data_IF_327620358323
#
_entry.id   IF_327620358323
#
_cell.length_a   1.000
_cell.length_b   1.000
_cell.length_c   1.000
_cell.angle_alpha   90.00
_cell.angle_beta   90.00
_cell.angle_gamma   90.00
#
_symmetry.space_group_name_H-M   'P 1'
#
loop_
_entity.id
_entity.type
_entity.pdbx_description
1 polymer ?
#
# COMPACT_ATOMS: atom_id res chain seq x y z
N UNK A 1 -19.02 12.45 15.72
CA UNK A 1 -18.59 11.54 16.19
C UNK A 1 -16.48 12.15 15.76
N UNK A 2 -15.97 12.07 16.75
CA UNK A 2 -14.50 12.44 17.15
C UNK A 2 -13.32 11.57 16.49
N UNK A 3 -12.84 11.86 15.84
CA UNK A 3 -12.11 10.90 14.90
C UNK A 3 -10.70 10.43 16.02
N UNK A 4 -10.59 9.70 17.13
CA UNK A 4 -9.86 9.41 17.64
C UNK A 4 -8.37 9.94 17.21
N UNK A 5 -7.60 10.21 17.79
CA UNK A 5 -6.45 10.78 16.86
C UNK A 5 -5.54 9.91 16.70
N UNK A 6 -5.59 8.27 16.88
CA UNK A 6 -4.59 7.26 16.97
C UNK A 6 -4.70 6.38 15.66
N UNK A 7 -5.91 6.85 14.83
CA UNK A 7 -6.40 6.57 13.66
C UNK A 7 -5.96 6.44 12.32
N UNK A 8 -5.47 8.01 12.85
CA UNK A 8 -4.66 9.06 11.87
C UNK A 8 -3.16 8.29 11.51
N UNK A 9 -2.86 7.52 12.21
CA UNK A 9 -1.34 6.79 12.37
C UNK A 9 -1.13 5.94 11.07
N UNK A 10 -2.18 4.88 11.65
CA UNK A 10 -2.33 4.02 11.18
C UNK A 10 -3.12 3.51 10.11
N UNK A 11 -3.73 4.23 9.10
CA UNK A 11 -4.22 3.82 7.36
C UNK A 11 -2.98 5.10 6.63
N UNK A 12 -2.86 4.80 5.99
CA UNK A 12 -1.59 5.36 5.36
C UNK A 12 -3.06 6.36 4.00
N UNK A 13 -3.99 5.42 3.95
CA UNK A 13 -5.39 5.60 2.81
C UNK A 13 -6.04 6.67 4.32
N UNK A 14 -6.15 6.86 4.67
CA UNK A 14 -6.85 7.98 5.67
C UNK A 14 -6.29 9.44 5.28
N UNK A 15 -5.17 9.65 4.56
CA UNK A 15 -4.89 11.06 4.13
C UNK A 15 -5.32 11.00 2.71
N UNK A 16 -5.79 10.01 2.08
CA UNK A 16 -6.46 11.30 1.11
C UNK A 16 -7.88 11.70 1.52
N UNK A 17 -7.88 12.64 2.35
CA UNK A 17 -8.95 13.72 2.27
C UNK A 17 -10.21 13.63 2.92
N UNK A 18 -10.48 12.60 3.62
CA UNK A 18 -12.05 12.73 4.43
C UNK A 18 -13.49 12.74 3.21
N UNK A 19 -12.91 12.78 1.89
CA UNK A 19 -13.03 13.20 0.72
C UNK A 19 -13.14 12.48 -0.82
N UNK A 20 -14.02 11.72 -1.50
CA UNK A 20 -13.95 11.03 -2.46
C UNK A 20 -14.07 11.95 -3.97
N UNK A 21 -13.53 11.52 -4.92
CA UNK A 21 -13.44 12.28 -6.28
C UNK A 21 -15.09 11.15 -7.15
N UNK A 22 -15.73 11.68 -7.18
CA UNK A 22 -16.77 11.10 -7.95
C UNK A 22 -16.36 11.25 -9.73
N UNK A 23 -16.25 10.24 -10.08
CA UNK A 23 -15.69 9.91 -11.76
C UNK A 23 -16.59 10.82 -12.66
N UNK A 24 -18.00 10.63 -12.59
CA UNK A 24 -18.92 11.19 -13.43
C UNK A 24 -18.75 13.07 -13.19
N UNK A 25 -18.90 13.68 -11.94
CA UNK A 25 -19.35 15.02 -11.80
C UNK A 25 -17.78 15.74 -11.45
N UNK A 26 -16.89 15.26 -11.37
CA UNK A 26 -15.39 15.44 -11.12
C UNK A 26 -15.55 16.09 -9.66
N UNK A 27 -16.64 16.08 -8.71
CA UNK A 27 -17.08 16.79 -7.75
C UNK A 27 -15.97 15.87 -6.29
N UNK A 28 -15.25 17.05 -5.49
CA UNK A 28 -14.85 16.14 -4.22
C UNK A 28 -15.75 16.46 -3.25
N UNK A 29 -16.70 14.99 -2.74
CA UNK A 29 -17.46 15.02 -1.45
C UNK A 29 -17.11 14.48 -0.13
N UNK A 30 -17.36 14.70 1.04
CA UNK A 30 -17.06 14.05 1.45
C UNK A 30 -17.14 12.64 1.98
N UNK A 31 -16.63 11.87 2.12
CA UNK A 31 -15.94 10.26 1.82
C UNK A 31 -17.69 9.91 3.01
N UNK A 32 -17.96 10.35 3.89
CA UNK A 32 -19.05 9.91 4.88
C UNK A 32 -20.05 10.15 4.24
N UNK A 33 -20.78 10.84 3.35
CA UNK A 33 -21.70 11.19 2.35
C UNK A 33 -21.77 9.87 1.28
N UNK A 34 -21.34 8.98 1.50
CA UNK A 34 -21.05 7.79 0.54
C UNK A 34 -21.40 6.37 0.98
N UNK A 35 -22.14 5.97 0.67
CA UNK A 35 -22.52 4.61 1.09
C UNK A 35 -22.33 3.75 -0.24
N UNK A 36 -22.30 2.24 0.09
CA UNK A 36 -22.41 1.29 -1.42
C UNK A 36 -24.26 1.16 -1.40
N UNK A 37 -24.27 1.39 -2.77
CA UNK A 37 -25.89 1.13 -3.22
C UNK A 37 -26.79 -0.14 -2.57
N UNK A 38 -26.05 -1.49 -2.89
CA UNK A 38 -27.18 -2.51 -2.36
C UNK A 38 -26.29 -2.49 -0.69
N UNK A 39 -25.90 -2.28 -0.05
CA UNK A 39 -25.96 -2.62 1.17
C UNK A 39 -26.16 -1.77 1.98
N UNK A 40 -26.30 -0.25 1.60
CA UNK A 40 -26.29 1.16 2.34
C UNK A 40 -25.15 0.70 3.28
N UNK A 41 -24.00 0.11 3.39
CA UNK A 41 -23.07 0.49 3.98
C UNK A 41 -22.18 1.23 3.93
N UNK A 42 -21.72 2.46 4.53
CA UNK A 42 -20.26 3.42 4.61
C UNK A 42 -19.41 2.65 4.39
N UNK A 43 -18.58 3.52 3.67
CA UNK A 43 -17.18 3.11 3.21
C UNK A 43 -16.11 2.97 4.36
N UNK A 44 -16.51 3.55 5.41
CA UNK A 44 -15.73 3.36 6.94
C UNK A 44 -16.77 2.09 7.62
N UNK A 45 -17.73 1.54 7.59
CA UNK A 45 -18.02 0.39 8.52
C UNK A 45 -17.22 -0.47 7.53
N UNK A 46 -17.14 -0.41 5.97
CA UNK A 46 -16.65 -1.38 5.48
C UNK A 46 -15.02 -1.54 5.82
N UNK A 47 -14.49 -0.76 5.90
CA UNK A 47 -12.93 -0.43 6.23
C UNK A 47 -12.52 -1.32 7.85
N UNK A 48 -13.64 -0.88 9.13
CA UNK A 48 -13.49 -1.82 10.03
C UNK A 48 -14.15 -3.33 10.14
N UNK A 49 -14.87 -3.37 9.47
CA UNK A 49 -15.19 -5.16 8.99
C UNK A 49 -14.00 -5.74 8.38
N UNK A 50 -13.52 -5.32 7.34
CA UNK A 50 -12.31 -5.78 6.69
C UNK A 50 -11.29 -5.68 7.48
N UNK A 51 -10.88 -5.09 8.22
CA UNK A 51 -10.10 -5.01 9.33
C UNK A 51 -9.62 -5.86 10.35
N UNK A 52 -10.94 -6.23 11.18
CA UNK A 52 -11.46 -6.89 11.47
C UNK A 52 -11.31 -8.93 11.16
N UNK A 53 -11.47 -8.95 9.97
CA UNK A 53 -11.41 -9.71 9.03
C UNK A 53 -10.33 -10.44 8.91
N UNK A 54 -9.73 -9.74 8.51
CA UNK A 54 -8.30 -9.68 7.27
C UNK A 54 -7.25 -10.58 7.84
N UNK A 55 -6.41 -11.69 7.68
CA UNK A 55 -5.59 -11.98 8.21
C UNK A 55 -4.35 -11.04 8.97
N UNK A 56 -3.50 -11.16 10.16
CA UNK A 56 -2.91 -10.59 10.41
C UNK A 56 -1.45 -10.13 9.66
N UNK A 57 -1.25 -11.16 9.01
CA UNK A 57 -0.05 -11.32 7.53
C UNK A 57 -0.87 -9.42 6.33
N UNK A 58 -2.06 -9.59 5.72
CA UNK A 58 -2.60 -8.56 5.19
C UNK A 58 -3.01 -7.49 5.96
N UNK A 59 -3.23 -7.19 7.12
CA UNK A 59 -3.13 -6.02 7.84
C UNK A 59 -1.75 -5.33 8.22
N UNK A 60 -0.54 -6.15 8.14
CA UNK A 60 0.23 -5.85 8.31
C UNK A 60 1.22 -4.61 7.31
N UNK A 61 0.76 -5.36 6.16
CA UNK A 61 1.48 -4.78 4.58
C UNK A 61 0.58 -3.52 4.73
N UNK A 62 -0.71 -3.12 5.37
CA UNK A 62 -1.60 -1.89 4.71
C UNK A 62 -1.01 -0.81 6.35
N UNK A 63 -0.65 -1.26 6.77
CA UNK A 63 0.09 -0.51 8.14
C UNK A 63 1.62 0.52 7.35
N UNK A 64 1.71 1.80 8.79
CA UNK A 64 3.02 2.15 7.49
C UNK A 64 4.46 1.10 8.10
N UNK A 65 4.03 0.58 9.22
CA UNK A 65 5.05 -0.50 9.18
C UNK A 65 5.49 -1.45 8.28
N UNK A 66 4.58 -1.97 7.50
CA UNK A 66 4.23 -2.88 6.80
C UNK A 66 4.82 -2.47 5.21
N UNK A 67 4.13 -0.83 5.09
CA UNK A 67 4.90 -0.11 3.66
C UNK A 67 6.01 -0.15 3.41
N UNK A 68 6.45 0.59 4.93
CA UNK A 68 8.23 0.60 4.91
C UNK A 68 9.01 -0.32 4.88
N UNK A 69 8.43 -1.52 5.48
CA UNK A 69 9.57 -2.94 5.06
C UNK A 69 9.11 -3.37 3.70
N UNK A 70 7.84 -2.97 2.66
CA UNK A 70 8.04 -3.05 1.13
C UNK A 70 9.09 -2.28 0.40
N UNK A 71 8.56 -0.91 0.60
CA UNK A 71 9.67 0.09 0.66
C UNK A 71 11.07 -0.06 0.48
N UNK A 72 11.42 -0.58 2.01
CA UNK A 72 13.03 -1.12 2.52
C UNK A 72 13.50 -1.65 1.94
N UNK A 73 12.56 -3.26 1.88
CA UNK A 73 13.31 -4.12 1.19
C UNK A 73 13.97 -4.13 0.00
N UNK A 74 13.03 -3.39 -1.05
CA UNK A 74 12.77 -3.58 -2.40
C UNK A 74 13.90 -2.51 -2.64
N UNK A 75 14.60 -1.15 -2.03
CA UNK A 75 15.33 -0.47 -1.71
C UNK A 75 16.60 -1.15 -1.46
N UNK A 76 16.61 -2.44 -0.10
CA UNK A 76 17.83 -2.98 0.67
C UNK A 76 18.41 -4.05 -0.68
N UNK A 77 17.34 -4.37 -1.67
CA UNK A 77 17.59 -5.46 -2.45
C UNK A 77 18.21 -4.57 -4.13
N UNK A 78 17.81 -3.62 -4.14
CA UNK A 78 18.25 -3.00 -5.04
C UNK A 78 19.82 -2.20 -4.80
N UNK A 79 19.92 -1.73 -3.55
CA UNK A 79 21.10 -1.83 -3.31
C UNK A 79 22.19 -2.95 -3.27
N UNK A 80 21.88 -4.38 -2.65
CA UNK A 80 22.61 -4.92 -2.54
C UNK A 80 23.14 -5.95 -4.02
N UNK A 81 22.39 -5.57 -5.05
CA UNK A 81 22.44 -6.25 -5.92
C UNK A 81 23.42 -4.94 -6.67
N UNK A 82 23.27 -3.79 -6.60
CA UNK A 82 24.64 -2.96 -6.74
C UNK A 82 25.63 -3.21 -6.56
N UNK A 83 25.86 -3.62 -5.23
CA UNK A 83 27.05 -3.82 -4.13
C UNK A 83 27.87 -5.13 -4.91
N UNK A 84 26.59 -5.93 -5.15
CA UNK A 84 27.34 -7.45 -5.79
C UNK A 84 28.04 -7.27 -6.92
N UNK A 85 27.98 -6.40 -7.65
CA UNK A 85 28.54 -5.85 -8.96
C UNK A 85 30.12 -5.52 -8.93
N UNK A 86 30.43 -5.27 -7.37
CA UNK A 86 31.82 -4.91 -7.55
C UNK A 86 32.25 -6.33 -7.37
N UNK A 87 31.83 -7.17 -7.56
CA UNK A 87 32.93 -8.70 -8.01
C UNK A 87 33.14 -8.93 -9.08
N UNK A 88 32.60 -8.35 -9.88
CA UNK A 88 33.10 -8.37 -11.18
C UNK A 88 33.37 -6.76 -12.05
N UNK A 89 33.50 -5.65 -11.03
CA UNK A 89 33.86 -4.28 -11.44
C UNK A 89 34.58 -3.60 -10.16
N UNK A 90 35.89 -3.26 -11.04
CA UNK A 90 37.42 -2.79 -9.84
C UNK A 90 37.25 -1.28 -9.82
N UNK A 91 36.08 -0.65 -10.85
CA UNK A 91 36.32 0.93 -10.14
C UNK A 91 35.23 1.07 -9.49
N UNK A 92 35.62 2.20 -8.18
CA UNK A 92 34.78 2.19 -6.77
C UNK A 92 33.76 2.95 -7.55
N UNK A 93 34.06 4.07 -8.50
CA UNK A 93 32.74 4.61 -8.12
C UNK A 93 32.00 4.46 -9.80
N UNK A 94 31.75 3.79 -10.29
CA UNK A 94 31.25 2.68 -10.86
C UNK A 94 30.14 1.75 -9.78
N UNK A 95 30.98 1.03 -8.97
CA UNK A 95 29.94 0.81 -7.88
C UNK A 95 28.98 1.35 -7.23
N UNK A 96 29.51 2.85 -6.87
CA UNK A 96 29.15 3.67 -5.91
C UNK A 96 27.62 4.02 -6.87
N UNK A 97 28.14 3.99 -8.34
CA UNK A 97 26.59 4.55 -9.33
C UNK A 97 25.60 3.66 -9.52
N UNK A 98 26.44 2.28 -9.78
CA UNK A 98 25.33 1.38 -9.93
C UNK A 98 24.19 0.77 -8.42
N UNK A 99 25.25 0.76 -7.47
CA UNK A 99 24.97 0.75 -6.07
C UNK A 99 22.89 1.93 -5.99
N UNK A 100 23.85 3.62 -6.16
CA UNK A 100 22.85 4.45 -6.21
C UNK A 100 21.33 4.15 -6.95
N UNK A 101 21.84 3.69 -8.70
CA UNK A 101 20.65 3.41 -9.75
C UNK A 101 19.62 2.35 -9.02
N UNK A 102 20.94 1.44 -8.53
CA UNK A 102 19.82 -0.10 -8.05
C UNK A 102 18.91 -0.08 -7.01
N UNK A 103 19.49 1.29 -6.08
CA UNK A 103 18.67 1.57 -5.09
C UNK A 103 16.80 2.84 -5.36
N UNK A 104 17.79 3.41 -6.60
CA UNK A 104 15.94 4.58 -7.07
C UNK A 104 15.52 3.17 -7.54
N UNK A 105 15.81 2.60 -8.25
CA UNK A 105 15.00 1.90 -9.21
C UNK A 105 14.34 0.77 -8.60
N UNK A 106 15.17 0.37 -7.76
CA UNK A 106 14.78 -0.64 -6.29
C UNK A 106 13.49 0.04 -5.94
N UNK A 107 13.26 1.12 -5.31
CA UNK A 107 11.95 2.61 -4.32
C UNK A 107 10.92 1.87 -5.48
N UNK A 108 11.38 2.65 -6.93
CA UNK A 108 9.93 3.11 -7.74
C UNK A 108 9.51 1.30 -8.08
N UNK A 109 10.40 0.36 -8.37
CA UNK A 109 9.78 -1.30 -8.31
C UNK A 109 9.12 -1.47 -6.73
N UNK A 110 8.92 -1.18 -6.11
CA UNK A 110 8.90 -1.48 -4.76
C UNK A 110 7.63 -1.04 -4.23
N UNK A 111 7.40 0.53 -4.88
CA UNK A 111 5.77 1.41 -5.59
C UNK A 111 5.07 1.10 -6.21
N UNK A 112 5.63 0.50 -7.18
CA UNK A 112 4.58 -0.61 -8.43
C UNK A 112 3.91 -1.55 -7.94
N UNK A 113 4.99 -2.13 -7.74
CA UNK A 113 5.04 -3.56 -7.29
C UNK A 113 3.58 -3.73 -6.08
N UNK A 114 3.61 -2.15 -5.21
CA UNK A 114 2.69 -2.66 -3.59
C UNK A 114 1.46 -3.10 -4.42
N UNK A 115 0.96 -2.50 -5.31
CA UNK A 115 -0.35 -2.85 -5.82
C UNK A 115 -0.74 -4.10 -5.92
N UNK A 116 -0.21 -4.71 -6.95
CA UNK A 116 -0.58 -5.99 -7.08
C UNK A 116 -0.42 -7.06 -6.03
N UNK A 117 0.66 -6.84 -5.46
CA UNK A 117 0.83 -7.45 -4.29
C UNK A 117 0.02 -7.14 -3.49
N UNK A 118 -0.92 -6.25 -3.10
CA UNK A 118 -2.11 -5.97 -1.88
C UNK A 118 -3.22 -6.97 -3.19
N UNK A 119 -3.27 -6.79 -3.80
CA UNK A 119 -4.52 -7.60 -5.31
C UNK A 119 -4.17 -8.62 -4.56
N UNK A 120 -2.88 -9.68 -4.75
CA UNK A 120 -3.11 -11.11 -4.68
C UNK A 120 -3.41 -10.83 -2.93
N UNK A 121 -2.62 -10.45 -2.54
CA UNK A 121 -2.55 -10.87 -0.69
C UNK A 121 -4.34 -10.63 -0.50
N UNK A 122 -5.86 -10.08 -1.20
CA UNK A 122 -6.76 -10.04 -1.08
C UNK A 122 -7.40 -10.96 -1.48
N UNK A 123 -7.18 -11.62 -2.75
CA UNK A 123 -7.07 -12.53 -3.88
C UNK A 123 -6.95 -13.56 -2.86
N UNK A 124 -5.80 -14.12 -2.06
CA UNK A 124 -5.02 -15.35 -1.27
C UNK A 124 -5.88 -14.96 0.48
N UNK A 125 -5.93 -14.18 0.52
CA UNK A 125 -6.83 -13.91 1.52
C UNK A 125 -8.31 -14.17 2.22
N UNK A 126 -8.55 -13.83 0.87
CA UNK A 126 -10.47 -14.33 0.86
C UNK A 126 -11.02 -15.12 0.13
N UNK A 127 -10.02 -15.36 -1.25
CA UNK A 127 -10.50 -16.41 -2.31
C UNK A 127 -12.19 -15.29 -3.24
N UNK A 128 -12.26 -14.12 -2.73
CA UNK A 128 -13.11 -14.01 -3.28
C UNK A 128 -12.48 -12.65 -4.75
N UNK A 129 -13.12 -12.61 -5.93
CA UNK A 129 -12.83 -11.97 -6.56
C UNK A 129 -13.12 -10.68 -7.05
N UNK A 130 -14.28 -9.77 -5.64
CA UNK A 130 -14.86 -9.01 -5.29
C UNK A 130 -14.76 -8.76 -3.64
N UNK A 131 -14.22 -8.24 -3.50
CA UNK A 131 -13.95 -7.49 -2.00
C UNK A 131 -14.96 -7.09 -1.48
N UNK A 132 -16.26 -7.17 -2.06
CA UNK A 132 -17.75 -6.80 -1.73
C UNK A 132 -18.41 -7.80 -1.16
N UNK A 133 -18.35 -9.21 -1.76
CA UNK A 133 -18.89 -10.44 -1.60
C UNK A 133 -18.52 -10.96 -0.34
N UNK A 134 -17.76 -10.46 0.79
CA UNK A 134 -17.23 -10.83 1.99
C UNK A 134 -18.00 -10.53 2.79
N UNK A 135 -19.05 -11.25 2.86
CA UNK A 135 -20.53 -11.50 3.89
C UNK A 135 -20.04 -12.07 5.18
#
# INVERSE_FOLDING_TARGET
MDLQPHSLLSNPLQRFSGRTACSHCNQFRPVQEFAWVDTNETIAAFRERWAERAPFWARMVYTPAGTLVIWGGSTAVGLLLGLLSSQVISSWWVIGLLAFVGMVVGFFVGMIILEPILALVFRLAYQVEDPRQLI
#
